data_IF_990564058727
#
_entry.id   IF_990564058727
#
_cell.length_a   1.000
_cell.length_b   1.000
_cell.length_c   1.000
_cell.angle_alpha   90.00
_cell.angle_beta   90.00
_cell.angle_gamma   90.00
#
_symmetry.space_group_name_H-M   'P 1'
#
loop_
_entity.id
_entity.type
_entity.pdbx_description
1 polymer ?
#
# COMPACT_ATOMS: atom_id res chain seq x y z
N UNK A 1 47.92 -16.80 64.68
CA UNK A 1 46.63 -18.36 65.81
C UNK A 1 45.34 -18.05 65.60
N UNK A 2 44.67 -19.43 65.56
CA UNK A 2 43.12 -19.69 65.99
C UNK A 2 42.03 -19.60 64.77
N UNK A 3 41.63 -20.91 63.93
CA UNK A 3 40.81 -21.29 63.42
C UNK A 3 39.43 -21.30 63.77
N UNK A 4 38.76 -20.75 62.95
CA UNK A 4 37.38 -21.17 63.56
C UNK A 4 36.54 -21.77 62.22
N UNK A 5 36.54 -22.88 61.74
CA UNK A 5 35.76 -23.75 60.39
C UNK A 5 34.02 -23.50 60.74
N UNK A 6 33.12 -22.70 59.88
CA UNK A 6 31.69 -22.98 60.03
C UNK A 6 31.30 -24.03 58.79
N UNK A 7 30.95 -24.96 58.94
CA UNK A 7 30.16 -25.97 57.98
C UNK A 7 29.08 -25.29 56.85
N UNK A 8 29.18 -24.92 56.05
CA UNK A 8 27.75 -24.53 55.57
C UNK A 8 27.61 -25.81 54.10
N UNK A 9 26.36 -26.44 54.82
CA UNK A 9 26.04 -27.62 53.74
C UNK A 9 25.04 -27.31 52.47
N UNK A 10 25.88 -27.77 51.86
CA UNK A 10 25.30 -27.75 50.01
C UNK A 10 24.07 -28.09 50.20
N UNK A 11 22.85 -27.60 49.63
CA UNK A 11 21.49 -28.65 49.27
C UNK A 11 21.32 -28.28 47.68
N UNK A 12 21.85 -29.10 47.22
CA UNK A 12 21.51 -29.94 45.18
C UNK A 12 20.53 -29.62 45.39
N UNK A 13 19.37 -28.81 44.86
CA UNK A 13 18.46 -29.16 44.51
C UNK A 13 18.59 -29.33 43.03
N UNK A 14 18.31 -30.78 42.73
CA UNK A 14 18.49 -31.20 41.36
C UNK A 14 17.26 -30.80 40.27
N UNK A 15 17.22 -29.92 40.20
CA UNK A 15 16.65 -28.69 39.20
C UNK A 15 16.86 -29.61 37.88
N UNK A 16 15.58 -30.20 37.29
CA UNK A 16 15.13 -31.11 36.38
C UNK A 16 15.64 -30.34 34.76
N UNK A 17 17.38 -30.20 34.36
CA UNK A 17 17.70 -29.63 32.76
C UNK A 17 16.93 -29.61 31.72
N UNK A 18 15.52 -30.56 31.41
CA UNK A 18 14.27 -30.50 30.78
C UNK A 18 13.36 -29.29 30.86
N UNK A 19 13.14 -29.34 31.58
CA UNK A 19 12.45 -27.49 32.26
C UNK A 19 13.71 -26.71 31.39
N UNK A 20 14.99 -26.00 31.59
CA UNK A 20 15.28 -24.83 31.52
C UNK A 20 15.90 -24.85 29.83
N UNK A 21 15.36 -26.34 28.96
CA UNK A 21 15.44 -25.92 27.20
C UNK A 21 14.40 -25.75 27.20
N UNK A 22 13.15 -26.18 27.92
CA UNK A 22 11.66 -25.53 27.31
C UNK A 22 11.62 -24.01 27.29
N UNK A 23 12.12 -23.40 28.36
CA UNK A 23 12.06 -22.01 28.52
C UNK A 23 12.89 -21.32 27.80
N UNK A 24 13.79 -21.77 27.41
CA UNK A 24 14.97 -20.98 26.62
C UNK A 24 14.44 -21.10 24.57
N UNK A 25 13.66 -22.54 24.75
CA UNK A 25 13.04 -22.20 23.29
C UNK A 25 11.80 -21.94 23.07
N UNK A 26 11.37 -21.08 24.10
CA UNK A 26 9.84 -20.44 23.90
C UNK A 26 10.09 -18.96 23.65
N UNK A 27 11.30 -18.60 23.49
CA UNK A 27 11.51 -16.97 23.69
C UNK A 27 12.13 -16.91 22.26
N UNK A 28 12.53 -17.95 21.19
CA UNK A 28 12.90 -18.21 20.04
C UNK A 28 11.70 -17.75 18.65
N UNK A 29 10.39 -17.03 19.79
CA UNK A 29 8.99 -16.91 18.48
C UNK A 29 9.68 -15.80 18.03
N UNK A 30 10.34 -15.42 16.23
CA UNK A 30 10.42 -14.39 16.21
C UNK A 30 9.23 -13.81 15.67
N UNK A 31 8.37 -12.56 16.55
CA UNK A 31 8.13 -11.67 15.66
C UNK A 31 8.77 -11.00 15.11
N UNK A 32 8.58 -11.51 13.84
CA UNK A 32 8.70 -10.52 12.91
C UNK A 32 7.61 -9.03 12.89
N UNK A 33 7.78 -8.63 13.16
CA UNK A 33 7.07 -7.45 13.02
C UNK A 33 7.26 -7.24 11.84
N UNK A 34 5.91 -6.83 11.08
CA UNK A 34 5.73 -6.62 9.95
C UNK A 34 6.67 -5.01 9.90
N UNK A 35 7.95 -4.29 9.48
CA UNK A 35 8.32 -3.52 9.82
C UNK A 35 7.34 -2.85 8.73
N UNK A 36 6.08 -1.90 8.50
CA UNK A 36 6.12 -0.77 7.80
C UNK A 36 6.68 -0.03 7.26
N UNK A 37 7.56 0.62 5.78
CA UNK A 37 8.62 1.23 5.95
C UNK A 37 7.45 2.66 5.33
N UNK A 38 7.31 3.67 6.13
CA UNK A 38 6.71 4.59 6.00
C UNK A 38 7.45 5.80 5.96
N UNK A 39 7.79 7.32 5.72
CA UNK A 39 7.75 8.26 5.70
C UNK A 39 6.76 9.48 5.69
N UNK A 40 7.07 10.46 6.49
CA UNK A 40 5.68 10.76 6.92
C UNK A 40 6.25 12.73 7.27
N UNK A 41 6.09 13.71 6.13
CA UNK A 41 6.56 15.09 6.51
C UNK A 41 6.51 15.62 8.02
N UNK A 42 7.54 16.07 7.91
CA UNK A 42 7.97 16.40 9.76
C UNK A 42 8.14 17.57 9.85
N UNK A 43 8.38 18.33 9.08
CA UNK A 43 8.23 19.83 9.20
C UNK A 43 10.20 20.09 8.16
N UNK A 44 9.89 22.01 7.53
CA UNK A 44 10.69 22.57 6.80
C UNK A 44 12.28 22.48 7.14
N UNK A 45 13.41 22.34 6.67
CA UNK A 45 14.79 22.12 6.90
C UNK A 45 15.15 21.13 6.18
N UNK A 46 14.76 19.68 6.27
CA UNK A 46 15.95 18.50 5.67
C UNK A 46 15.07 17.52 4.92
N UNK A 47 14.13 18.18 3.87
CA UNK A 47 13.60 17.68 3.28
C UNK A 47 14.15 16.13 2.09
N UNK A 48 15.23 16.85 1.32
CA UNK A 48 16.17 16.15 0.76
C UNK A 48 16.72 15.22 1.05
N UNK A 49 17.35 15.36 2.35
CA UNK A 49 17.77 14.49 3.24
C UNK A 49 17.34 13.59 4.00
N UNK A 50 16.14 13.90 4.23
CA UNK A 50 14.95 12.91 5.03
C UNK A 50 14.64 11.83 3.58
N UNK A 51 14.40 12.49 2.62
CA UNK A 51 13.63 11.83 1.38
C UNK A 51 14.74 10.82 0.90
N UNK A 52 15.87 10.97 0.70
CA UNK A 52 17.02 10.78 0.31
C UNK A 52 17.63 9.77 1.11
N UNK A 53 17.42 10.07 2.81
CA UNK A 53 17.88 9.34 3.64
C UNK A 53 17.15 7.72 3.89
N UNK A 54 15.89 7.85 3.23
CA UNK A 54 14.52 7.01 3.46
C UNK A 54 14.40 6.00 2.21
N UNK A 55 14.88 6.74 0.47
CA UNK A 55 14.49 5.91 -0.69
C UNK A 55 15.73 5.48 -0.92
N UNK A 56 16.99 5.87 -0.74
CA UNK A 56 17.98 5.92 -1.75
C UNK A 56 19.11 6.12 -0.32
N UNK A 57 19.89 5.69 0.68
CA UNK A 57 20.76 6.34 1.36
C UNK A 57 22.41 6.42 1.01
N UNK A 58 22.73 7.79 0.98
CA UNK A 58 24.06 7.75 0.71
C UNK A 58 23.34 8.35 -0.93
N UNK A 59 22.65 8.31 -1.70
CA UNK A 59 22.31 8.59 -3.16
C UNK A 59 21.29 9.11 -3.63
N UNK A 60 20.92 9.20 -5.28
CA UNK A 60 20.20 10.85 -5.14
C UNK A 60 18.36 10.15 -5.32
N UNK A 61 17.91 9.65 -5.20
CA UNK A 61 16.46 9.30 -5.29
C UNK A 61 15.06 10.88 -5.74
N UNK A 62 15.25 11.69 -6.02
CA UNK A 62 14.84 12.93 -6.30
C UNK A 62 15.20 13.22 -7.80
N UNK A 63 14.29 13.16 -8.13
CA UNK A 63 14.32 13.91 -9.85
C UNK A 63 13.45 15.17 -10.15
N UNK A 64 14.29 16.65 -9.71
CA UNK A 64 13.84 17.79 -9.91
C UNK A 64 14.42 18.72 -11.03
N UNK A 65 13.33 19.66 -11.35
CA UNK A 65 14.27 20.75 -11.80
C UNK A 65 15.29 21.94 -11.70
N UNK A 66 15.64 21.62 -10.37
CA UNK A 66 15.95 22.73 -9.37
C UNK A 66 17.49 23.49 -10.31
N UNK A 67 17.87 22.98 -11.33
CA UNK A 67 19.20 23.21 -11.81
C UNK A 67 18.52 24.40 -12.69
N UNK A 68 17.47 23.97 -13.95
CA UNK A 68 17.07 25.11 -14.86
C UNK A 68 16.23 26.12 -13.88
N UNK A 69 15.93 26.28 -12.76
CA UNK A 69 14.80 27.28 -11.74
C UNK A 69 15.93 27.43 -10.30
N UNK A 70 17.14 27.39 -10.56
CA UNK A 70 18.30 27.99 -9.26
C UNK A 70 17.74 29.35 -8.75
N UNK A 71 16.85 30.37 -9.25
CA UNK A 71 16.07 31.12 -8.39
C UNK A 71 15.25 30.57 -7.54
N UNK A 72 14.90 29.75 -7.66
CA UNK A 72 13.43 29.06 -7.19
C UNK A 72 14.26 28.28 -5.65
N UNK A 73 14.81 27.47 -6.15
CA UNK A 73 15.51 26.63 -4.83
C UNK A 73 15.50 25.44 -4.92
N UNK A 74 14.43 24.31 -3.97
CA UNK A 74 14.32 23.20 -3.97
C UNK A 74 13.03 23.27 -4.41
N UNK A 75 12.81 22.27 -5.41
CA UNK A 75 11.10 21.95 -5.75
C UNK A 75 10.29 20.93 -5.29
N UNK A 76 11.03 20.71 -3.76
CA UNK A 76 10.22 19.92 -3.09
C UNK A 76 10.59 20.76 -1.62
N UNK A 77 9.80 20.79 -0.81
CA UNK A 77 9.63 21.64 0.48
C UNK A 77 8.48 21.12 1.41
N UNK A 78 8.69 21.44 2.63
CA UNK A 78 7.36 20.76 3.88
C UNK A 78 6.58 21.78 4.00
N UNK A 79 5.32 21.85 4.04
CA UNK A 79 4.11 22.66 4.55
C UNK A 79 3.58 22.21 5.30
N UNK A 80 2.97 23.16 6.28
CA UNK A 80 2.04 23.01 7.50
C UNK A 80 0.65 22.72 7.13
N UNK A 81 -0.43 21.83 6.68
CA UNK A 81 -1.34 21.71 6.12
C UNK A 81 -2.28 21.45 7.68
N UNK A 82 -3.00 22.71 7.81
CA UNK A 82 -4.22 22.84 8.29
C UNK A 82 -5.50 21.27 8.67
N UNK A 83 -5.48 20.91 7.64
CA UNK A 83 -6.92 19.87 7.33
C UNK A 83 -6.43 18.61 8.36
N UNK A 84 -5.25 18.34 7.86
CA UNK A 84 -4.43 17.16 8.53
C UNK A 84 -3.92 17.83 9.51
N UNK A 85 -3.87 18.70 9.94
CA UNK A 85 -3.17 19.15 11.76
C UNK A 85 -1.93 18.61 11.64
N UNK A 86 -0.96 19.04 10.49
CA UNK A 86 0.26 18.27 10.14
C UNK A 86 1.27 19.25 8.94
N UNK A 87 2.29 18.56 8.92
CA UNK A 87 3.02 18.71 7.54
C UNK A 87 2.81 18.06 6.25
N UNK A 88 2.72 18.10 5.58
CA UNK A 88 3.02 17.85 4.02
C UNK A 88 4.01 17.76 3.33
N UNK A 89 4.96 17.39 2.56
CA UNK A 89 5.63 17.60 1.29
C UNK A 89 4.89 18.17 0.29
N UNK A 90 5.92 18.90 -0.33
CA UNK A 90 4.86 19.93 -1.20
C UNK A 90 5.18 20.21 -2.96
N UNK A 91 5.28 19.25 -4.06
CA UNK A 91 6.05 19.09 -4.78
C UNK A 91 5.78 20.32 -6.09
N UNK A 92 6.35 21.55 -5.81
CA UNK A 92 6.23 22.35 -6.97
C UNK A 92 7.02 21.84 -8.50
N UNK A 93 5.87 22.77 -9.88
CA UNK A 93 6.43 22.27 -10.92
C UNK A 93 5.65 23.89 -11.40
N UNK A 94 6.68 24.77 -12.35
CA UNK A 94 6.15 25.84 -13.20
C UNK A 94 6.36 25.41 -14.43
N UNK A 95 5.37 25.79 -15.12
CA UNK A 95 5.46 25.77 -16.51
C UNK A 95 6.50 26.42 -17.33
N UNK A 96 7.49 27.32 -17.03
CA UNK A 96 8.39 27.72 -17.67
C UNK A 96 8.89 28.65 -16.46
N UNK A 97 10.69 28.43 -15.98
CA UNK A 97 11.74 27.50 -17.08
C UNK A 97 11.75 25.77 -16.64
N UNK A 98 10.92 25.45 -15.95
CA UNK A 98 10.93 23.90 -15.35
C UNK A 98 11.25 22.67 -16.39
N UNK A 99 11.73 21.75 -16.34
CA UNK A 99 11.93 20.76 -17.22
C UNK A 99 12.44 18.91 -16.77
N UNK A 100 12.41 18.42 -17.44
CA UNK A 100 12.77 17.05 -17.22
C UNK A 100 14.29 16.74 -16.43
N UNK A 101 14.03 17.13 -15.12
CA UNK A 101 15.38 16.74 -14.77
C UNK A 101 16.60 17.46 -14.83
N UNK A 102 16.59 18.70 -15.25
CA UNK A 102 17.39 19.00 -15.96
C UNK A 102 18.51 18.81 -16.98
N UNK A 103 17.37 17.95 -17.76
CA UNK A 103 17.75 17.53 -18.94
C UNK A 103 17.04 18.40 -19.97
N UNK A 104 18.39 19.09 -21.00
CA UNK A 104 17.56 20.13 -21.62
C UNK A 104 17.29 19.91 -22.94
N UNK A 105 17.80 18.39 -23.60
CA UNK A 105 16.94 17.52 -24.70
C UNK A 105 15.60 17.57 -24.73
N UNK A 106 15.31 17.40 -23.62
CA UNK A 106 14.08 17.10 -23.50
C UNK A 106 12.62 18.18 -22.75
N UNK A 107 11.89 18.88 -23.63
CA UNK A 107 11.62 19.87 -23.97
C UNK A 107 10.05 19.85 -24.07
N UNK A 108 9.37 18.39 -24.12
CA UNK A 108 8.14 18.22 -24.29
C UNK A 108 7.47 17.87 -22.83
N UNK A 109 8.03 17.85 -22.00
CA UNK A 109 7.75 17.50 -20.65
C UNK A 109 8.55 18.02 -19.26
N UNK A 110 8.03 18.16 -18.05
CA UNK A 110 8.67 18.69 -17.42
C UNK A 110 8.49 17.17 -16.20
N UNK A 111 9.43 17.43 -14.86
CA UNK A 111 8.92 16.38 -13.80
C UNK A 111 9.93 16.93 -12.24
N UNK A 112 9.25 16.48 -11.78
CA UNK A 112 9.03 16.57 -10.03
C UNK A 112 8.64 15.65 -9.05
N UNK A 113 9.47 14.25 -9.01
CA UNK A 113 9.45 12.73 -8.36
C UNK A 113 10.29 12.55 -7.70
N UNK A 114 9.79 11.80 -6.63
CA UNK A 114 10.57 10.89 -6.04
C UNK A 114 10.56 9.75 -6.81
N UNK A 115 11.93 8.80 -6.43
CA UNK A 115 11.53 7.29 -6.61
C UNK A 115 12.14 6.55 -5.64
N UNK A 116 12.20 4.93 -5.63
CA UNK A 116 13.39 4.05 -5.82
C UNK A 116 14.03 3.68 -6.49
N UNK A 117 15.56 2.97 -6.51
CA UNK A 117 15.95 2.53 -7.96
C UNK A 117 17.07 1.85 -7.22
N UNK A 118 18.21 1.28 -8.35
CA UNK A 118 19.22 0.68 -8.00
C UNK A 118 19.61 0.82 -6.74
N UNK A 119 20.07 1.54 -6.02
CA UNK A 119 20.62 1.89 -4.33
C UNK A 119 19.76 1.49 -3.58
N UNK A 120 18.61 1.76 -3.56
CA UNK A 120 17.67 1.70 -2.62
C UNK A 120 17.58 0.47 -1.67
N UNK A 121 16.85 0.57 -0.72
CA UNK A 121 16.83 -0.73 -0.11
C UNK A 121 15.95 -2.20 -0.80
N UNK A 122 16.27 -3.29 -0.34
CA UNK A 122 15.57 -4.27 -1.11
C UNK A 122 13.93 -3.91 -1.06
N UNK A 123 13.62 -3.58 0.38
CA UNK A 123 12.04 -4.04 0.55
C UNK A 123 11.20 -2.78 0.03
N UNK A 124 12.17 -2.05 -0.72
CA UNK A 124 11.51 -0.62 -1.40
C UNK A 124 11.70 -0.62 -2.68
N UNK A 125 11.67 -2.20 -3.11
CA UNK A 125 11.54 -2.27 -4.51
C UNK A 125 10.88 -3.59 -5.14
N UNK A 126 9.74 -3.45 -5.59
CA UNK A 126 9.07 -4.66 -5.70
C UNK A 126 10.00 -5.80 -6.75
N UNK A 127 9.98 -6.79 -6.54
CA UNK A 127 10.40 -8.33 -7.05
C UNK A 127 9.58 -9.10 -7.44
N UNK A 128 10.28 -10.00 -8.69
CA UNK A 128 9.23 -11.22 -8.61
C UNK A 128 9.03 -11.88 -7.65
N UNK A 129 7.39 -12.84 -8.17
CA UNK A 129 6.66 -13.48 -6.96
C UNK A 129 6.31 -12.39 -5.70
N UNK A 130 6.49 -11.08 -5.48
CA UNK A 130 5.85 -10.51 -4.30
C UNK A 130 4.86 -10.20 -4.37
N UNK A 131 4.24 -9.72 -2.64
CA UNK A 131 2.93 -8.97 -2.76
C UNK A 131 3.53 -7.52 -2.35
N UNK A 132 2.85 -6.23 -3.09
CA UNK A 132 3.15 -5.41 -2.37
C UNK A 132 2.17 -4.41 -2.07
N UNK A 133 2.04 -3.48 -1.16
CA UNK A 133 0.93 -2.55 -0.73
C UNK A 133 1.75 -0.93 -0.65
N UNK A 134 1.27 -0.50 -0.89
CA UNK A 134 1.65 0.83 -1.67
C UNK A 134 0.40 1.74 -0.81
N UNK A 135 0.96 2.74 0.31
CA UNK A 135 0.14 3.62 0.79
C UNK A 135 0.50 5.17 0.69
N UNK A 136 -0.21 5.98 -0.04
CA UNK A 136 -0.04 7.57 0.60
C UNK A 136 -1.31 8.24 0.22
N UNK A 137 -0.89 9.51 0.74
CA UNK A 137 -1.99 10.50 0.76
C UNK A 137 -1.69 11.37 0.09
N UNK A 138 -2.69 12.09 -0.58
CA UNK A 138 -1.90 13.67 -1.90
C UNK A 138 -3.30 14.64 -1.73
N UNK A 139 -2.88 15.55 -1.89
CA UNK A 139 -4.07 16.83 -2.50
C UNK A 139 -3.60 17.65 -3.54
N UNK A 140 -4.80 17.36 -4.31
CA UNK A 140 -4.52 18.05 -5.61
C UNK A 140 -4.87 20.06 -4.91
N UNK A 141 -4.39 21.09 -5.38
CA UNK A 141 -5.25 22.35 -4.89
C UNK A 141 -6.29 22.92 -6.10
N UNK A 142 -7.07 23.46 -5.46
CA UNK A 142 -8.26 23.99 -5.89
C UNK A 142 -7.77 24.66 -7.99
N UNK A 143 -8.11 24.07 -8.56
CA UNK A 143 -8.39 24.58 -10.27
C UNK A 143 -6.78 23.93 -10.43
N UNK A 144 -6.71 22.97 -9.99
CA UNK A 144 -5.24 22.20 -10.42
C UNK A 144 -5.83 21.88 -12.13
N UNK A 145 -4.92 22.20 -12.72
CA UNK A 145 -5.02 22.18 -14.25
C UNK A 145 -4.06 21.30 -14.54
N UNK A 146 -4.77 20.06 -15.46
CA UNK A 146 -4.20 19.03 -16.22
C UNK A 146 -3.69 18.90 -17.72
N UNK A 147 -2.51 18.40 -18.11
CA UNK A 147 -2.31 18.30 -19.57
C UNK A 147 -3.14 17.46 -19.98
N UNK A 148 -3.48 17.96 -21.41
CA UNK A 148 -4.33 16.92 -22.59
C UNK A 148 -3.48 15.88 -22.51
N UNK A 149 -2.08 15.68 -22.10
CA UNK A 149 -1.59 14.49 -22.75
C UNK A 149 -1.28 13.50 -21.81
N UNK A 150 -1.02 14.26 -20.58
CA UNK A 150 -0.28 13.16 -18.96
C UNK A 150 -0.14 14.09 -18.45
N UNK A 151 -0.42 14.08 -16.85
CA UNK A 151 -0.20 14.63 -15.74
C UNK A 151 0.48 13.42 -14.69
N UNK A 152 1.15 12.82 -14.61
CA UNK A 152 1.15 11.58 -13.25
C UNK A 152 1.83 12.01 -12.30
N UNK A 153 0.83 11.65 -11.66
CA UNK A 153 1.14 11.92 -9.94
C UNK A 153 1.44 10.66 -8.99
N UNK A 154 1.61 9.33 -9.80
CA UNK A 154 2.11 8.86 -9.30
C UNK A 154 2.57 7.13 -10.36
N UNK A 155 3.25 6.10 -10.30
CA UNK A 155 3.76 5.44 -11.08
C UNK A 155 4.49 4.31 -10.95
N UNK A 156 4.48 3.15 -11.02
CA UNK A 156 5.10 1.85 -10.80
C UNK A 156 5.72 1.42 -12.38
N UNK A 157 7.34 1.48 -12.09
CA UNK A 157 7.93 1.50 -13.34
C UNK A 157 8.93 0.29 -13.16
N UNK A 158 9.39 -0.31 -13.89
CA UNK A 158 10.41 -1.50 -14.26
C UNK A 158 11.27 -0.73 -14.63
N UNK A 159 12.15 -1.67 -14.09
CA UNK A 159 13.80 -1.46 -14.09
C UNK A 159 14.31 -2.33 -15.00
N UNK A 160 15.03 -2.17 -16.20
CA UNK A 160 15.66 -3.25 -16.67
C UNK A 160 14.56 -3.56 -17.88
N UNK A 161 15.14 -5.01 -18.54
CA UNK A 161 14.31 -5.32 -19.82
C UNK A 161 13.40 -4.14 -21.11
N UNK A 162 12.85 -5.16 -21.84
CA UNK A 162 13.03 -4.01 -23.02
C UNK A 162 11.77 -3.01 -23.03
N UNK A 163 10.93 -3.07 -21.84
CA UNK A 163 10.17 -2.28 -21.35
C UNK A 163 9.90 -1.09 -20.49
N UNK A 164 11.14 -0.85 -20.07
CA UNK A 164 11.43 0.02 -19.05
C UNK A 164 11.56 1.62 -19.39
N UNK A 165 11.16 1.91 -20.57
CA UNK A 165 11.10 3.45 -20.79
C UNK A 165 9.06 3.41 -20.44
N UNK A 166 8.24 2.76 -20.90
CA UNK A 166 7.01 2.59 -20.30
C UNK A 166 6.34 2.07 -19.09
N UNK A 167 6.20 3.39 -18.23
CA UNK A 167 5.42 3.04 -16.86
C UNK A 167 4.38 1.73 -17.02
N UNK A 168 4.08 1.08 -16.19
CA UNK A 168 3.47 -0.04 -16.00
C UNK A 168 1.94 -0.09 -15.37
N UNK A 169 1.94 1.23 -14.65
CA UNK A 169 0.95 1.48 -13.97
C UNK A 169 1.09 3.20 -13.53
N UNK A 170 -0.13 3.87 -14.01
CA UNK A 170 0.25 5.20 -13.79
C UNK A 170 -1.59 5.90 -13.60
N UNK A 171 -1.41 6.60 -12.37
CA UNK A 171 -2.14 7.43 -12.00
C UNK A 171 -2.02 8.57 -12.17
N UNK A 172 -2.86 9.16 -13.36
CA UNK A 172 -2.47 10.86 -14.21
C UNK A 172 -3.72 10.94 -14.07
N UNK A 173 -3.87 12.52 -14.21
CA UNK A 173 -4.96 12.78 -14.64
C UNK A 173 -4.48 13.84 -16.11
N UNK A 174 -5.70 14.38 -16.18
CA UNK A 174 -6.17 14.40 -17.88
C UNK A 174 -7.33 15.64 -18.16
N UNK A 175 -6.78 16.36 -18.79
CA UNK A 175 -7.97 17.50 -19.25
C UNK A 175 -8.87 17.34 -20.57
N UNK A 176 -9.67 17.38 -20.18
CA UNK A 176 -11.13 16.72 -20.72
C UNK A 176 -12.43 17.92 -20.36
N UNK A 177 -13.79 16.95 -20.30
CA UNK A 177 -14.83 17.75 -20.43
C UNK A 177 -16.01 16.63 -19.69
N UNK A 178 -16.06 16.18 -18.82
CA UNK A 178 -15.03 16.87 -17.69
C UNK A 178 -14.07 17.03 -17.63
N UNK A 179 -12.32 17.38 -16.77
CA UNK A 179 -11.49 16.56 -16.62
C UNK A 179 -11.47 15.64 -15.58
N UNK A 180 -10.20 14.77 -15.79
CA UNK A 180 -10.20 13.19 -15.20
C UNK A 180 -9.01 12.72 -14.51
N UNK A 181 -9.35 11.85 -13.52
CA UNK A 181 -8.04 11.15 -12.75
C UNK A 181 -8.13 9.88 -13.68
N UNK A 182 -7.42 9.16 -14.03
CA UNK A 182 -7.28 7.98 -14.78
C UNK A 182 -6.10 6.86 -14.19
N UNK A 183 -6.79 5.80 -14.11
CA UNK A 183 -5.70 4.79 -13.83
C UNK A 183 -5.45 3.86 -15.19
N UNK A 184 -3.82 4.18 -15.52
CA UNK A 184 -3.55 3.69 -16.48
C UNK A 184 -2.85 2.34 -16.72
N UNK A 185 -2.61 1.50 -17.45
CA UNK A 185 -1.99 0.04 -17.75
C UNK A 185 -1.18 -0.01 -19.03
N UNK A 186 0.25 -0.25 -19.05
CA UNK A 186 0.70 -1.17 -19.70
C UNK A 186 1.19 -2.35 -19.96
N UNK A 187 1.35 -2.87 -20.90
CA UNK A 187 2.09 -4.81 -20.36
C UNK A 187 3.04 -4.22 -21.48
N UNK A 188 2.91 -3.43 -22.33
CA UNK A 188 4.81 -3.14 -23.16
C UNK A 188 4.57 -1.58 -23.46
N UNK A 189 4.88 -1.43 -24.69
CA UNK A 189 4.91 0.19 -25.34
C UNK A 189 3.25 0.67 -24.90
N UNK A 190 2.24 0.01 -25.22
CA UNK A 190 1.10 0.71 -25.32
C UNK A 190 -0.08 1.17 -24.13
N UNK A 191 -0.01 1.84 -24.10
CA UNK A 191 -1.52 2.04 -22.78
C UNK A 191 -2.86 1.96 -22.59
N UNK A 192 -3.40 1.22 -22.06
CA UNK A 192 -4.81 1.46 -22.31
C UNK A 192 -4.93 2.21 -20.63
N UNK A 193 -6.26 3.14 -20.65
CA UNK A 193 -6.95 3.12 -19.53
C UNK A 193 -7.96 1.50 -18.59
N UNK A 194 -7.46 1.73 -17.33
CA UNK A 194 -8.19 0.49 -17.03
C UNK A 194 -9.35 1.18 -16.17
N UNK A 195 -9.49 1.82 -15.51
CA UNK A 195 -10.71 2.66 -14.85
C UNK A 195 -10.12 4.38 -14.91
N UNK A 196 -11.03 5.06 -14.98
CA UNK A 196 -11.53 7.25 -14.22
C UNK A 196 -12.88 7.00 -14.22
N UNK A 197 -12.44 8.43 -13.48
CA UNK A 197 -13.34 9.47 -13.05
C UNK A 197 -13.43 10.60 -13.22
N UNK A 198 -14.08 11.68 -12.59
CA UNK A 198 -14.13 12.83 -12.68
C UNK A 198 -12.90 13.48 -11.50
N UNK A 199 -12.44 14.54 -12.11
CA UNK A 199 -11.09 15.01 -11.27
C UNK A 199 -11.67 16.14 -10.10
N UNK A 200 -13.28 16.31 -10.40
CA UNK A 200 -13.42 17.31 -9.59
C UNK A 200 -13.52 17.17 -7.80
N UNK A 201 -14.01 15.29 -7.56
CA UNK A 201 -13.86 15.51 -6.23
C UNK A 201 -12.59 15.41 -5.13
N UNK A 202 -11.54 15.38 -6.25
CA UNK A 202 -10.12 14.88 -5.86
C UNK A 202 -9.10 16.26 -5.40
N UNK A 203 -10.21 17.59 -5.85
CA UNK A 203 -9.41 18.79 -5.26
C UNK A 203 -9.86 19.55 -4.27
N UNK A 204 -8.56 19.79 -3.61
CA UNK A 204 -8.73 21.01 -2.73
C UNK A 204 -9.16 19.69 -1.21
N UNK A 205 -9.01 18.10 -1.82
CA UNK A 205 -9.34 16.96 -0.72
C UNK A 205 -8.33 16.32 -0.65
N UNK A 206 -7.84 15.90 0.95
CA UNK A 206 -7.41 15.11 1.04
C UNK A 206 -7.76 13.58 0.88
N UNK A 207 -6.89 12.53 -0.03
CA UNK A 207 -7.44 11.42 -0.47
C UNK A 207 -6.60 10.28 0.01
N UNK A 208 -6.39 9.65 0.39
CA UNK A 208 -6.04 8.14 0.50
C UNK A 208 -5.62 7.05 -0.42
N UNK A 209 -4.22 6.94 -0.58
CA UNK A 209 -4.63 5.56 -1.99
C UNK A 209 -3.93 4.64 -0.89
N UNK A 210 -5.11 3.50 -1.45
CA UNK A 210 -4.24 2.05 -1.60
C UNK A 210 -3.98 1.34 -2.05
N UNK A 211 -3.02 1.13 -3.11
CA UNK A 211 -2.22 0.13 -3.76
C UNK A 211 -2.19 -1.36 -4.05
N UNK A 212 -2.16 -2.14 -4.23
CA UNK A 212 -1.72 -3.76 -3.96
C UNK A 212 -1.72 -4.16 -5.32
N UNK A 213 -0.07 -4.97 -5.20
CA UNK A 213 0.31 -5.61 -6.54
C UNK A 213 1.20 -6.91 -6.28
N UNK A 214 0.54 -7.74 -6.70
CA UNK A 214 1.86 -8.98 -6.89
C UNK A 214 2.16 -8.87 -8.36
N UNK A 215 3.49 -9.24 -7.96
CA UNK A 215 4.63 -8.58 -8.91
C UNK A 215 4.82 -10.20 -9.68
N UNK A 216 3.89 -10.23 -10.50
CA UNK A 216 3.61 -12.13 -11.33
C UNK A 216 3.41 -11.77 -13.08
N UNK A 217 3.75 -12.67 -13.54
CA UNK A 217 3.54 -12.88 -15.20
C UNK A 217 1.51 -12.89 -15.40
N UNK A 218 1.10 -13.29 -14.46
CA UNK A 218 -0.35 -13.26 -14.14
C UNK A 218 -0.52 -13.20 -12.86
N UNK A 219 -0.28 -11.62 -12.49
CA UNK A 219 -0.50 -10.73 -11.21
C UNK A 219 -1.77 -10.24 -11.04
N UNK A 220 -2.60 -9.71 -9.99
CA UNK A 220 -3.22 -8.92 -9.61
C UNK A 220 -2.99 -7.23 -9.31
N UNK A 221 -4.06 -6.73 -9.49
CA UNK A 221 -3.68 -5.11 -9.11
C UNK A 221 -4.92 -4.92 -8.32
N UNK A 222 -5.02 -4.07 -7.41
CA UNK A 222 -6.34 -3.14 -7.08
C UNK A 222 -5.42 -1.32 -6.94
N UNK A 223 -6.38 -0.85 -6.71
CA UNK A 223 -6.27 1.21 -6.19
C UNK A 223 -7.77 0.93 -5.85
N UNK A 224 -7.63 2.00 -4.26
CA UNK A 224 -8.20 2.08 -4.03
C UNK A 224 -7.91 3.65 -3.46
N UNK A 225 -9.29 4.62 -3.50
CA UNK A 225 -8.54 5.83 -3.57
C UNK A 225 -9.86 6.19 -2.54
N UNK A 226 -10.14 6.91 -1.13
CA UNK A 226 -10.77 7.52 -0.33
C UNK A 226 -10.28 8.76 0.66
N UNK A 227 -11.52 9.76 0.40
CA UNK A 227 -11.41 10.52 0.55
C UNK A 227 -11.04 10.98 2.66
N UNK A 228 -10.21 11.74 2.82
CA UNK A 228 -9.38 11.47 3.83
C UNK A 228 -10.76 11.75 5.29
N UNK A 229 -11.79 12.62 4.98
CA UNK A 229 -12.13 13.26 5.61
C UNK A 229 -13.57 12.83 5.81
N UNK A 230 -14.20 12.69 4.71
CA UNK A 230 -15.73 11.63 4.68
C UNK A 230 -15.34 10.06 4.56
N UNK A 231 -14.55 9.51 4.24
CA UNK A 231 -14.08 8.26 4.07
C UNK A 231 -15.38 7.60 2.82
N UNK A 232 -15.66 8.63 1.94
CA UNK A 232 -16.05 8.23 0.62
C UNK A 232 -15.21 7.54 0.17
N UNK A 233 -15.40 6.35 -1.06
CA UNK A 233 -14.77 5.69 -1.97
C UNK A 233 -14.63 6.77 -3.19
N UNK A 234 -13.95 7.23 -3.72
CA UNK A 234 -13.95 8.19 -4.58
C UNK A 234 -13.77 7.28 -6.07
N UNK A 235 -12.48 6.38 -6.13
CA UNK A 235 -12.03 5.41 -6.99
C UNK A 235 -11.58 4.41 -6.70
N UNK A 236 -12.23 2.94 -7.47
CA UNK A 236 -11.69 2.02 -7.35
C UNK A 236 -11.44 1.05 -8.40
N UNK A 237 -10.58 0.22 -8.74
CA UNK A 237 -10.11 -0.68 -9.78
C UNK A 237 -9.79 -1.88 -8.72
N UNK A 238 -10.39 -3.12 -9.39
CA UNK A 238 -9.42 -4.30 -8.89
C UNK A 238 -9.68 -5.73 -9.68
N UNK A 239 -8.56 -6.53 -10.09
CA UNK A 239 -8.86 -7.38 -10.87
C UNK A 239 -8.72 -8.71 -10.24
N UNK A 240 -8.50 -8.86 -9.14
CA UNK A 240 -8.54 -9.85 -8.35
C UNK A 240 -9.19 -10.50 -8.39
N UNK A 241 -10.45 -10.68 -8.55
CA UNK A 241 -11.77 -11.36 -8.83
C UNK A 241 -12.13 -11.85 -10.47
N UNK A 242 -11.30 -11.34 -11.05
CA UNK A 242 -11.99 -11.40 -12.77
C UNK A 242 -10.82 -12.71 -13.24
N UNK A 243 -11.34 -13.58 -14.15
CA UNK A 243 -10.16 -14.55 -14.70
C UNK A 243 -9.39 -13.34 -16.11
N UNK A 244 -9.14 -12.24 -15.56
CA UNK A 244 -7.86 -11.63 -16.40
C UNK A 244 -6.60 -11.19 -15.62
N UNK A 245 -6.21 -11.78 -15.31
CA UNK A 245 -5.29 -11.28 -14.53
C UNK A 245 -3.69 -10.50 -15.46
N UNK A 246 -3.33 -9.86 -15.00
CA UNK A 246 -2.17 -8.65 -15.52
C UNK A 246 -1.10 -9.16 -15.44
N UNK A 247 0.00 -8.64 -16.57
CA UNK A 247 0.96 -9.02 -16.36
C UNK A 247 2.03 -7.92 -15.41
N UNK A 248 2.38 -8.38 -14.48
CA UNK A 248 2.57 -7.37 -13.66
C UNK A 248 4.16 -7.28 -13.41
N UNK A 249 4.68 -8.35 -13.79
CA UNK A 249 6.79 -8.53 -13.94
C UNK A 249 6.76 -8.59 -15.54
N UNK A 250 6.95 -8.24 -16.23
CA UNK A 250 7.72 -7.81 -17.34
C UNK A 250 9.12 -8.56 -17.29
N UNK A 251 9.29 -8.84 -19.11
CA UNK A 251 10.39 -9.90 -19.33
C UNK A 251 12.37 -9.06 -18.96
N UNK A 252 12.83 -9.34 -18.39
CA UNK A 252 14.24 -9.23 -17.92
C UNK A 252 14.15 -7.88 -17.12
N UNK A 253 13.08 -7.56 -16.72
CA UNK A 253 13.14 -6.16 -15.53
C UNK A 253 14.27 -7.21 -14.18
N UNK A 254 15.23 -6.13 -13.74
CA UNK A 254 15.44 -6.13 -11.94
C UNK A 254 14.62 -6.09 -11.72
N UNK A 255 13.62 -5.08 -10.93
CA UNK A 255 12.36 -4.97 -9.75
C UNK A 255 11.83 -3.68 -10.63
N UNK A 256 10.61 -3.66 -9.69
CA UNK A 256 9.23 -2.57 -10.07
C UNK A 256 9.70 -1.63 -9.40
N UNK A 257 9.23 -0.30 -9.40
CA UNK A 257 9.68 0.65 -8.43
C UNK A 257 8.48 1.90 -8.32
N UNK A 258 8.40 2.37 -7.14
CA UNK A 258 7.48 3.21 -7.61
C UNK A 258 7.67 4.43 -7.56
N UNK A 259 7.20 5.52 -8.14
CA UNK A 259 8.03 7.51 -7.90
C UNK A 259 6.30 7.97 -7.58
N UNK A 260 6.31 9.01 -7.18
CA UNK A 260 5.16 10.01 -6.90
C UNK A 260 5.84 11.13 -7.16
N UNK A 261 4.80 12.28 -7.49
CA UNK A 261 5.05 13.66 -7.50
C UNK A 261 4.26 14.33 -8.66
N UNK A 262 4.99 14.91 -9.35
CA UNK A 262 4.17 15.66 -10.49
C UNK A 262 4.90 15.40 -11.89
N UNK A 263 4.42 14.36 -12.95
CA UNK A 263 5.25 14.83 -14.14
C UNK A 263 4.26 14.80 -15.26
N UNK A 264 4.54 15.79 -15.82
CA UNK A 264 3.44 16.18 -16.74
C UNK A 264 4.07 16.64 -18.58
N UNK A 265 3.52 16.39 -19.67
CA UNK A 265 3.70 16.83 -21.02
C UNK A 265 3.41 18.34 -20.91
N UNK A 266 4.18 19.04 -21.59
CA UNK A 266 4.74 20.34 -22.23
C UNK A 266 3.89 20.56 -23.00
N UNK A 267 3.18 19.39 -23.87
CA UNK A 267 2.94 19.66 -25.59
C UNK A 267 1.65 20.58 -25.58
N UNK A 268 0.87 20.30 -24.54
CA UNK A 268 0.01 21.67 -25.08
C UNK A 268 0.19 22.57 -22.87
N UNK A 269 1.14 23.40 -23.30
CA UNK A 269 1.79 24.02 -21.99
C UNK A 269 0.59 25.68 -22.27
N UNK A 270 0.37 25.96 -22.76
CA UNK A 270 -1.15 26.75 -22.76
C UNK A 270 -2.24 26.36 -21.77
N UNK A 271 -2.77 25.00 -21.75
CA UNK A 271 -3.58 24.11 -21.03
C UNK A 271 -3.19 24.55 -19.49
N UNK A 272 -1.69 24.42 -19.26
CA UNK A 272 -1.27 25.04 -17.92
C UNK A 272 -0.67 26.06 -17.32
N UNK A 273 -0.65 25.73 -15.84
CA UNK A 273 0.01 26.47 -15.08
C UNK A 273 1.07 26.13 -13.81
N UNK A 274 1.58 26.76 -13.35
CA UNK A 274 2.58 27.03 -12.20
C UNK A 274 1.27 26.06 -11.11
N UNK A 275 1.97 24.60 -10.66
CA UNK A 275 1.38 23.71 -9.80
C UNK A 275 1.90 23.74 -8.60
N UNK A 276 1.21 22.99 -7.36
CA UNK A 276 1.60 22.33 -6.71
C UNK A 276 0.87 20.68 -5.86
N UNK A 277 1.58 19.71 -5.63
CA UNK A 277 1.17 18.89 -5.34
C UNK A 277 1.67 18.23 -3.90
N UNK A 278 0.23 18.38 -2.82
CA UNK A 278 0.73 17.98 -1.68
C UNK A 278 1.12 16.63 -1.22
N UNK A 279 1.69 15.79 -0.39
CA UNK A 279 1.74 14.59 -0.17
C UNK A 279 2.05 14.32 1.39
N UNK A 280 1.54 14.07 2.42
CA UNK A 280 1.50 13.60 3.70
C UNK A 280 2.00 13.04 3.95
N UNK A 281 2.50 11.46 3.58
CA UNK A 281 3.57 10.42 3.61
C UNK A 281 3.01 9.07 2.15
N UNK A 282 3.99 8.33 2.70
CA UNK A 282 4.40 7.60 1.61
C UNK A 282 4.69 6.35 2.35
N UNK A 283 4.43 4.81 1.74
CA UNK A 283 4.26 3.77 2.74
C UNK A 283 4.85 2.57 1.56
N UNK A 284 5.66 1.58 2.11
CA UNK A 284 5.99 0.58 1.20
C UNK A 284 5.93 -0.21 1.79
N UNK A 285 4.93 -1.46 1.78
CA UNK A 285 4.81 -2.58 2.30
C UNK A 285 5.22 -3.82 1.61
N UNK A 286 6.21 -4.82 1.65
CA UNK A 286 6.32 -5.97 1.31
C UNK A 286 5.40 -7.30 2.15
N UNK A 287 4.49 -7.62 1.47
CA UNK A 287 3.51 -8.61 2.20
C UNK A 287 4.13 -10.12 1.92
N UNK A 288 4.91 -10.51 2.96
CA UNK A 288 5.98 -11.54 2.91
C UNK A 288 4.75 -12.66 2.26
N UNK A 289 4.41 -13.41 1.67
CA UNK A 289 3.45 -14.28 1.71
C UNK A 289 3.98 -15.69 2.38
N UNK A 290 3.65 -15.17 3.37
CA UNK A 290 3.83 -16.64 4.72
C UNK A 290 2.36 -17.04 4.81
N UNK A 291 1.55 -17.62 3.45
CA UNK A 291 0.83 -18.71 3.61
C UNK A 291 -0.81 -17.70 4.11
N UNK A 292 -0.91 -16.77 3.72
CA UNK A 292 -2.27 -16.11 3.42
C UNK A 292 -2.91 -16.31 2.15
N UNK A 293 -3.43 -17.82 2.18
CA UNK A 293 -4.23 -18.26 1.05
C UNK A 293 -4.82 -17.01 0.55
N UNK A 294 -4.81 -16.47 -0.13
CA UNK A 294 -5.59 -15.30 -1.30
C UNK A 294 -6.71 -15.67 -1.02
N UNK A 295 -7.70 -15.07 -0.46
CA UNK A 295 -9.35 -15.03 0.02
C UNK A 295 -9.80 -15.06 -1.12
N UNK A 296 -9.79 -15.50 -2.46
CA UNK A 296 -11.15 -15.72 -3.24
C UNK A 296 -12.43 -15.03 -2.63
N UNK A 297 -12.63 -13.94 -2.62
CA UNK A 297 -14.15 -13.54 -2.13
C UNK A 297 -15.06 -14.15 -2.76
N UNK A 298 -15.20 -15.70 -3.05
CA UNK A 298 -16.09 -16.29 -3.04
C UNK A 298 -17.59 -16.40 -2.74
N UNK A 299 -18.71 -15.75 -3.63
CA UNK A 299 -19.59 -15.22 -2.61
C UNK A 299 -19.88 -15.88 -1.62
N UNK A 300 -19.77 -15.81 -0.49
CA UNK A 300 -20.45 -16.51 1.23
C UNK A 300 -21.44 -15.49 1.94
N UNK A 301 -22.79 -15.90 1.89
CA UNK A 301 -24.02 -15.09 2.05
C UNK A 301 -23.88 -15.50 3.89
N UNK A 302 -24.23 -15.17 4.92
CA UNK A 302 -24.30 -15.71 5.88
C UNK A 302 -25.66 -14.89 6.81
N UNK A 303 -26.58 -15.62 7.38
CA UNK A 303 -27.72 -14.78 7.70
C UNK A 303 -28.44 -16.06 8.56
N UNK A 304 -29.26 -15.19 9.74
CA UNK A 304 -29.21 -14.03 10.48
C UNK A 304 -27.96 -13.55 10.52
N UNK A 305 -28.04 -12.14 11.00
CA UNK A 305 -26.65 -11.61 10.93
C UNK A 305 -27.07 -9.79 11.31
N UNK A 306 -27.34 -9.39 12.95
CA UNK A 306 -27.05 -10.03 14.12
C UNK A 306 -28.02 -11.32 14.50
N UNK A 307 -27.37 -12.77 14.77
CA UNK A 307 -27.83 -13.82 15.14
C UNK A 307 -28.24 -14.13 17.01
N UNK A 308 -29.13 -14.62 17.25
CA UNK A 308 -29.56 -15.34 18.91
C UNK A 308 -29.15 -16.56 18.90
N UNK A 309 -28.89 -17.10 17.89
CA UNK A 309 -28.99 -19.31 17.95
C UNK A 309 -27.90 -19.34 16.72
N UNK A 310 -28.40 -19.57 15.46
CA UNK A 310 -27.86 -19.95 14.77
C UNK A 310 -27.83 -19.04 13.08
N UNK A 311 -26.61 -19.60 12.44
CA UNK A 311 -25.92 -18.58 11.29
C UNK A 311 -26.34 -19.75 10.59
N UNK A 312 -26.91 -19.38 9.12
CA UNK A 312 -26.91 -20.13 8.25
C UNK A 312 -26.31 -19.64 6.90
N UNK A 313 -25.28 -20.83 6.12
CA UNK A 313 -24.04 -20.40 5.24
C UNK A 313 -24.76 -20.24 3.62
N UNK A 314 -24.76 -19.63 2.78
CA UNK A 314 -25.50 -19.65 1.52
C UNK A 314 -23.63 -19.51 0.70
N UNK A 315 -23.82 -20.63 0.35
CA UNK A 315 -22.32 -20.76 -1.05
C UNK A 315 -21.99 -21.64 -1.62
N UNK A 316 -21.89 -21.69 -2.67
CA UNK A 316 -21.38 -23.02 -3.85
C UNK A 316 -20.05 -23.62 -3.09
N UNK A 317 -19.01 -22.87 -2.93
CA UNK A 317 -17.65 -22.94 -3.05
C UNK A 317 -17.59 -23.64 -1.38
N UNK A 318 -18.29 -23.49 -0.51
CA UNK A 318 -17.94 -23.58 1.01
C UNK A 318 -18.10 -24.96 1.47
N UNK A 319 -17.05 -25.58 2.25
CA UNK A 319 -16.24 -27.19 2.58
C UNK A 319 -16.69 -27.10 4.37
N UNK A 320 -15.86 -25.86 4.86
CA UNK A 320 -15.84 -25.96 6.12
C UNK A 320 -15.82 -24.10 6.57
N UNK A 321 -16.12 -24.39 7.85
CA UNK A 321 -15.80 -22.94 8.22
C UNK A 321 -15.30 -22.72 9.92
N UNK A 322 -14.57 -22.11 10.16
CA UNK A 322 -14.16 -22.15 11.72
C UNK A 322 -14.42 -20.90 12.39
N UNK A 323 -14.21 -20.89 13.88
CA UNK A 323 -15.16 -19.66 14.55
C UNK A 323 -14.23 -19.33 15.76
N UNK A 324 -13.66 -17.77 14.97
CA UNK A 324 -12.97 -17.00 16.55
C UNK A 324 -13.83 -16.12 17.36
N UNK A 325 -12.43 -16.02 18.53
CA UNK A 325 -13.00 -14.67 19.20
C UNK A 325 -12.80 -13.77 18.62
N UNK A 326 -12.91 -12.16 19.10
CA UNK A 326 -12.25 -11.02 18.73
C UNK A 326 -10.67 -11.10 19.18
N UNK A 327 -10.33 -11.80 20.02
CA UNK A 327 -8.99 -12.11 20.31
C UNK A 327 -8.70 -12.77 19.77
N UNK A 328 -9.17 -13.22 18.94
CA UNK A 328 -8.50 -14.59 17.57
C UNK A 328 -7.88 -15.68 18.16
N UNK A 329 -8.74 -16.28 19.28
CA UNK A 329 -8.78 -17.66 19.93
C UNK A 329 -10.17 -18.52 18.90
N UNK A 330 -9.34 -19.66 18.74
CA UNK A 330 -10.20 -20.14 17.89
C UNK A 330 -11.63 -21.10 18.67
N UNK A 331 -12.42 -21.27 18.43
CA UNK A 331 -13.76 -21.56 19.28
C UNK A 331 -13.79 -23.13 18.27
N UNK A 332 -14.45 -23.12 17.51
CA UNK A 332 -14.67 -24.21 17.08
C UNK A 332 -14.56 -24.44 15.33
N UNK A 333 -15.04 -25.64 14.67
CA UNK A 333 -14.90 -25.91 12.80
C UNK A 333 -16.61 -26.38 12.94
N UNK A 334 -16.69 -26.29 11.36
CA UNK A 334 -17.97 -26.68 11.71
C UNK A 334 -17.95 -27.44 9.69
N UNK A 335 -18.27 -28.05 9.30
CA UNK A 335 -18.01 -28.10 7.84
C UNK A 335 -20.25 -28.40 7.42
N UNK A 336 -21.04 -28.30 8.34
CA UNK A 336 -22.03 -27.78 8.29
C UNK A 336 -22.75 -26.64 7.76
N UNK A 337 -23.41 -26.35 6.53
CA UNK A 337 -24.24 -24.88 6.40
C UNK A 337 -25.33 -24.23 7.53
N UNK A 338 -25.24 -24.86 8.85
CA UNK A 338 -25.90 -24.10 9.67
C UNK A 338 -24.95 -24.36 10.46
N UNK A 339 -24.34 -22.81 11.80
CA UNK A 339 -23.60 -22.78 12.67
C UNK A 339 -24.43 -22.61 14.01
N UNK A 340 -24.61 -22.98 14.71
CA UNK A 340 -25.10 -23.12 16.44
C UNK A 340 -24.37 -22.14 17.36
N UNK A 341 -24.66 -21.19 17.54
CA UNK A 341 -23.97 -20.09 18.67
C UNK A 341 -24.34 -19.89 19.36
N UNK A 342 -25.44 -20.57 19.77
CA UNK A 342 -26.95 -20.07 20.62
C UNK A 342 -25.78 -19.98 22.22
N UNK A 343 -25.12 -20.91 22.55
CA UNK A 343 -24.24 -20.38 23.85
C UNK A 343 -23.07 -19.93 23.91
N UNK A 344 -22.85 -19.39 22.78
CA UNK A 344 -21.83 -18.01 22.91
C UNK A 344 -22.46 -16.80 23.75
N UNK A 345 -21.03 -15.94 24.14
CA UNK A 345 -21.60 -14.76 25.07
C UNK A 345 -21.96 -14.15 23.74
N UNK A 346 -22.34 -12.95 23.93
CA UNK A 346 -22.77 -11.40 23.36
C UNK A 346 -21.36 -10.78 23.04
N UNK A 347 -21.46 -10.85 21.96
CA UNK A 347 -20.48 -10.30 21.20
C UNK A 347 -19.98 -10.32 19.79
N UNK A 348 -18.86 -10.13 19.18
CA UNK A 348 -18.61 -9.86 18.36
C UNK A 348 -17.87 -11.24 17.83
N UNK A 349 -17.86 -12.23 16.66
CA UNK A 349 -16.83 -13.06 16.35
C UNK A 349 -16.44 -12.80 14.68
N UNK A 350 -15.33 -13.66 14.87
CA UNK A 350 -14.80 -13.68 13.07
C UNK A 350 -14.92 -15.01 12.84
N UNK A 351 -15.76 -15.36 11.53
CA UNK A 351 -15.91 -17.00 10.62
C UNK A 351 -14.86 -16.65 9.27
N UNK A 352 -14.38 -17.77 9.49
CA UNK A 352 -13.02 -18.08 8.56
C UNK A 352 -14.00 -19.21 7.54
N UNK A 353 -14.15 -19.15 6.31
CA UNK A 353 -14.68 -20.18 5.63
C UNK A 353 -13.95 -20.22 4.52
N UNK A 354 -13.78 -22.11 4.31
CA UNK A 354 -12.63 -23.04 3.61
C UNK A 354 -13.18 -23.62 2.43
N UNK A 355 -12.99 -23.88 0.94
CA UNK A 355 -13.03 -24.28 0.69
C UNK A 355 -12.39 -25.59 0.21
N UNK A 356 -12.36 -26.13 -1.23
CA UNK A 356 -11.88 -27.36 -0.96
C UNK A 356 -10.43 -27.30 -1.07
N UNK A 357 -9.78 -28.15 -0.66
CA UNK A 357 -8.01 -28.03 -0.32
C UNK A 357 -7.92 -27.21 0.53
N UNK A 358 -8.46 -26.79 1.44
CA UNK A 358 -8.36 -25.72 2.63
C UNK A 358 -7.99 -24.59 2.12
N UNK A 359 -8.62 -23.85 1.22
CA UNK A 359 -8.62 -22.53 0.74
C UNK A 359 -9.27 -21.83 1.27
N UNK A 360 -8.96 -20.94 2.02
CA UNK A 360 -9.67 -19.96 3.04
C UNK A 360 -10.40 -19.05 1.43
N UNK A 361 -11.34 -18.75 1.54
CA UNK A 361 -12.56 -18.45 0.49
C UNK A 361 -12.98 -16.95 0.79
N UNK A 362 -13.47 -16.73 2.27
CA UNK A 362 -14.40 -15.63 2.86
C UNK A 362 -13.74 -15.52 4.24
N UNK A 363 -13.95 -13.98 4.63
CA UNK A 363 -13.98 -13.84 6.16
C UNK A 363 -15.46 -13.00 6.19
N UNK A 364 -15.95 -13.56 7.27
CA UNK A 364 -17.65 -12.18 7.76
C UNK A 364 -17.35 -12.10 9.26
N UNK A 365 -17.83 -11.17 10.03
CA UNK A 365 -17.98 -10.44 11.12
C UNK A 365 -19.38 -11.13 11.49
N UNK A 366 -19.76 -11.89 12.47
CA UNK A 366 -20.79 -12.15 12.91
C UNK A 366 -21.28 -11.73 14.66
N UNK A 367 -22.14 -11.11 14.83
CA UNK A 367 -23.13 -10.67 15.97
C UNK A 367 -23.82 -11.58 16.61
N UNK A 368 -23.36 -11.59 17.78
CA UNK A 368 -24.06 -12.59 18.52
C UNK A 368 -25.32 -11.97 19.39
N UNK A 369 -26.14 -11.56 20.01
CA UNK A 369 -26.97 -10.37 20.56
C UNK A 369 -28.46 -11.25 20.82
N UNK A 370 -28.74 -11.56 21.82
CA UNK A 370 -29.90 -12.41 22.55
C UNK A 370 -31.10 -11.02 21.89
N UNK A 371 -32.28 -11.78 21.48
CA UNK A 371 -33.27 -11.19 21.45
C UNK A 371 -33.80 -10.73 22.35
N UNK A 372 -34.00 -9.52 22.64
CA UNK A 372 -35.09 -9.17 24.15
C UNK A 372 -36.20 -9.33 23.77
#
# INVERSE_FOLDING_TARGET
MNKIYSYLSLVLCTLNTKWVIAVIFSFFVNNQSLSQDVIVANGPGNTYEELTAFLAPGHDPIEVPDCNHASFGNHIDEVYDTSIGGYAYRFFIHVTPDNDRCIDEIDDRQRNEIKTYHPSPSNLKGTQGENVIYKWAFKLPAGFQSSPKFTHIHQLKSVGGDFQSMPMYTLTTRKGSPDKIELRYAETTSQITLSETPLSPFLNNWVEVTEKINYSTSGFYSMSIVDVDTNDQLFYYDNSGFDEPKTNWRPGADFVRPKWGIYRSLVYSEDLRNEEVLFSYFSIDEVNSLNTNYVKNKNVTIYPNPTDATIYINSQYYNYAEVYDMNGKFILSSSNYEINISHFKEGFYIIKFFGNLDELICIKKVIKSNKK
#
